data_IF_568523938362
#
_entry.id   IF_568523938362
#
_cell.length_a   1.000
_cell.length_b   1.000
_cell.length_c   1.000
_cell.angle_alpha   90.00
_cell.angle_beta   90.00
_cell.angle_gamma   90.00
#
_symmetry.space_group_name_H-M   'P 1'
#
loop_
_entity.id
_entity.type
_entity.pdbx_description
1 polymer ?
#
# COMPACT_ATOMS: atom_id res chain seq x y z
N UNK A 1 9.78 1.30 15.63
CA UNK A 1 10.65 1.16 14.48
C UNK A 1 11.44 2.42 13.29
N UNK A 2 10.54 3.61 13.63
CA UNK A 2 11.16 4.79 13.38
C UNK A 2 12.39 5.26 13.85
N UNK A 3 12.10 5.13 15.03
CA UNK A 3 12.92 5.57 16.11
C UNK A 3 14.47 4.83 15.53
N UNK A 4 14.75 3.42 15.65
CA UNK A 4 15.60 2.19 15.32
C UNK A 4 15.97 2.24 13.57
N UNK A 5 14.89 3.28 12.91
CA UNK A 5 15.81 3.28 11.21
C UNK A 5 16.73 4.34 11.47
N UNK A 6 15.94 5.41 11.75
CA UNK A 6 16.67 6.87 12.04
C UNK A 6 18.05 6.12 12.99
N UNK A 7 18.17 5.88 13.77
CA UNK A 7 19.39 5.53 15.18
C UNK A 7 20.25 4.46 13.84
N UNK A 8 20.07 4.03 13.19
CA UNK A 8 20.61 3.03 12.10
C UNK A 8 21.22 3.98 11.23
N UNK A 9 20.38 4.98 10.29
CA UNK A 9 20.91 5.73 9.31
C UNK A 9 21.76 6.91 10.13
N UNK A 10 21.70 7.46 11.72
CA UNK A 10 22.52 8.27 12.10
C UNK A 10 23.96 7.92 12.42
N UNK A 11 23.59 6.25 12.38
CA UNK A 11 25.30 5.74 12.78
C UNK A 11 26.05 5.22 11.60
N UNK A 12 25.49 5.12 10.15
CA UNK A 12 26.01 5.33 9.13
C UNK A 12 26.37 6.35 8.39
N UNK A 13 25.89 7.55 8.58
CA UNK A 13 26.26 9.08 8.47
C UNK A 13 27.50 9.36 8.80
N UNK A 14 27.79 8.45 10.13
CA UNK A 14 29.35 8.82 10.95
C UNK A 14 30.42 8.60 9.52
N UNK A 15 30.43 7.55 8.95
CA UNK A 15 31.34 7.11 7.69
C UNK A 15 31.44 7.93 6.62
N UNK A 16 30.61 8.79 6.33
CA UNK A 16 29.81 9.74 5.18
C UNK A 16 30.38 11.69 5.95
N UNK A 17 30.48 12.63 4.71
CA UNK A 17 30.74 13.56 4.95
C UNK A 17 29.52 14.27 4.80
N UNK A 18 28.74 13.46 4.71
CA UNK A 18 27.32 14.02 4.86
C UNK A 18 26.14 14.66 6.62
N UNK A 19 26.27 15.66 6.87
CA UNK A 19 25.40 15.81 8.17
C UNK A 19 24.20 16.42 7.82
N UNK A 20 23.23 15.77 8.61
CA UNK A 20 21.39 15.60 8.34
C UNK A 20 21.18 15.98 9.94
N UNK A 21 20.06 16.62 10.76
CA UNK A 21 19.56 16.77 11.33
C UNK A 21 18.75 15.72 11.57
N UNK A 22 18.51 15.32 12.80
CA UNK A 22 17.73 14.28 13.55
C UNK A 22 16.04 14.71 12.43
N UNK A 23 15.55 15.77 12.65
CA UNK A 23 14.14 15.88 11.87
C UNK A 23 14.23 15.48 10.59
N UNK A 24 15.18 16.10 9.54
CA UNK A 24 15.83 15.66 8.33
C UNK A 24 15.69 13.99 8.35
N UNK A 25 16.32 13.09 8.93
CA UNK A 25 16.53 12.09 8.83
C UNK A 25 14.95 11.32 9.13
N UNK A 26 14.37 11.69 10.17
CA UNK A 26 12.83 11.09 10.24
C UNK A 26 11.74 11.73 9.68
N UNK A 27 12.16 12.36 8.75
CA UNK A 27 11.18 13.28 8.32
C UNK A 27 11.63 12.38 6.49
N UNK A 28 12.74 12.64 6.17
CA UNK A 28 12.91 11.63 4.80
C UNK A 28 12.96 10.13 4.97
N UNK A 29 12.83 9.36 6.43
CA UNK A 29 12.48 8.13 7.04
C UNK A 29 11.25 7.91 6.53
N UNK A 30 10.08 8.98 6.94
CA UNK A 30 8.90 8.91 7.11
C UNK A 30 8.41 8.68 5.64
N UNK A 31 8.92 9.81 4.31
CA UNK A 31 8.63 10.06 3.50
C UNK A 31 9.20 8.49 2.59
N UNK A 32 9.66 8.18 3.01
CA UNK A 32 10.45 7.25 1.82
C UNK A 32 10.54 5.68 1.82
N UNK A 33 10.12 5.46 3.61
CA UNK A 33 10.74 4.15 4.18
C UNK A 33 9.38 3.44 5.12
N UNK A 34 8.31 4.16 5.10
CA UNK A 34 7.17 3.75 6.17
C UNK A 34 6.02 4.13 5.35
N UNK A 35 5.40 2.61 5.01
CA UNK A 35 3.51 2.56 4.22
C UNK A 35 3.17 1.94 5.66
N UNK A 36 1.47 2.32 5.88
CA UNK A 36 1.06 1.33 6.49
C UNK A 36 -0.56 1.26 5.88
N UNK A 37 -1.50 0.19 6.32
CA UNK A 37 -2.57 0.03 6.05
C UNK A 37 -3.50 -0.31 6.98
N UNK A 38 -4.53 0.13 7.75
CA UNK A 38 -5.37 0.02 8.69
C UNK A 38 -6.80 0.26 8.08
N UNK A 39 -7.88 -1.08 8.46
CA UNK A 39 -9.04 -1.23 7.97
C UNK A 39 -10.02 0.34 8.78
N UNK A 40 -9.86 0.68 9.82
CA UNK A 40 -10.17 1.80 10.69
C UNK A 40 -9.55 3.04 10.35
N UNK A 41 -10.26 4.32 9.64
CA UNK A 41 -10.28 5.38 9.74
C UNK A 41 -9.53 5.87 10.48
N UNK A 42 -9.98 6.38 11.53
CA UNK A 42 -9.29 6.37 12.80
C UNK A 42 -7.81 6.03 13.43
N UNK A 43 -7.92 5.13 13.41
CA UNK A 43 -6.34 4.16 13.38
C UNK A 43 -5.17 4.79 12.97
N UNK A 44 -5.67 4.94 11.14
CA UNK A 44 -4.73 5.69 10.62
C UNK A 44 -4.40 7.10 10.61
N UNK A 45 -5.54 8.14 11.14
CA UNK A 45 -5.71 9.25 11.83
C UNK A 45 -4.39 9.32 12.89
N UNK A 46 -4.39 8.81 13.46
CA UNK A 46 -3.65 8.73 15.07
C UNK A 46 -2.45 8.23 14.57
N UNK A 47 -2.33 7.67 13.51
CA UNK A 47 -0.52 6.82 13.33
C UNK A 47 -0.43 8.24 12.37
N UNK A 48 -0.97 9.25 11.48
CA UNK A 48 -0.59 10.56 11.33
C UNK A 48 -0.02 11.13 11.85
N UNK A 49 -1.05 11.49 13.04
CA UNK A 49 -0.74 12.32 14.06
C UNK A 49 0.83 12.40 15.16
N UNK A 50 0.20 10.45 15.28
CA UNK A 50 1.69 10.18 15.90
C UNK A 50 3.14 10.64 15.45
N UNK A 51 3.30 10.23 13.94
CA UNK A 51 4.58 10.55 13.39
C UNK A 51 4.69 11.99 13.15
N UNK A 52 3.81 13.10 13.09
CA UNK A 52 4.33 14.47 12.89
C UNK A 52 4.92 14.58 14.37
N UNK A 53 4.19 14.65 15.36
CA UNK A 53 4.43 14.87 16.73
C UNK A 53 5.61 14.43 17.20
N UNK A 54 6.23 13.19 16.58
CA UNK A 54 7.58 12.54 16.83
C UNK A 54 8.41 13.39 15.92
N UNK A 55 7.65 14.16 14.53
CA UNK A 55 8.65 15.17 14.00
C UNK A 55 9.38 16.54 14.58
N UNK A 56 8.08 17.05 15.60
CA UNK A 56 7.62 18.10 15.88
C UNK A 56 8.85 18.49 17.24
N UNK A 57 9.40 17.15 18.01
CA UNK A 57 10.22 16.70 18.96
C UNK A 57 11.19 17.20 18.75
N UNK A 58 11.74 16.96 17.12
CA UNK A 58 13.13 17.19 17.34
C UNK A 58 13.21 18.32 16.01
N UNK A 59 11.99 18.99 15.88
CA UNK A 59 12.29 20.17 15.40
C UNK A 59 13.21 21.16 16.53
N UNK A 60 13.86 22.24 15.92
CA UNK A 60 14.25 23.26 16.52
C UNK A 60 13.61 24.73 15.48
N UNK A 61 12.99 24.93 16.41
CA UNK A 61 11.97 25.84 16.17
C UNK A 61 12.32 27.37 16.45
N UNK A 62 13.31 27.93 17.10
CA UNK A 62 13.68 28.88 17.30
C UNK A 62 12.78 29.72 17.39
N UNK A 63 11.81 29.69 18.31
CA UNK A 63 10.55 30.39 18.30
C UNK A 63 9.39 30.56 17.15
N UNK A 64 9.33 29.89 15.94
CA UNK A 64 9.08 29.83 14.93
C UNK A 64 7.77 28.75 15.19
N UNK A 65 6.30 28.97 14.72
CA UNK A 65 5.49 27.85 14.56
C UNK A 65 6.43 26.38 14.03
N UNK A 66 5.55 25.30 14.44
CA UNK A 66 6.03 24.04 13.90
C UNK A 66 5.79 23.97 12.38
N UNK A 67 6.28 23.42 11.77
CA UNK A 67 6.27 23.10 10.30
C UNK A 67 5.04 21.96 10.43
N UNK A 68 3.90 22.01 9.23
CA UNK A 68 2.90 21.67 8.64
C UNK A 68 3.13 19.87 8.68
N UNK A 69 2.01 18.95 9.25
CA UNK A 69 2.54 17.50 9.28
C UNK A 69 2.68 17.49 7.80
N UNK A 70 3.81 16.80 7.15
CA UNK A 70 4.18 16.21 6.42
C UNK A 70 2.84 15.54 5.20
N UNK A 71 2.27 15.38 4.00
CA UNK A 71 1.32 15.40 3.48
C UNK A 71 1.95 13.34 3.33
N UNK A 72 1.06 12.37 4.11
CA UNK A 72 1.41 11.16 4.43
C UNK A 72 -0.19 10.65 3.71
N UNK A 73 -0.76 10.83 3.13
CA UNK A 73 -2.11 9.99 2.36
C UNK A 73 -2.05 9.11 1.61
N UNK A 74 -0.77 9.34 0.92
CA UNK A 74 -0.25 8.25 0.37
C UNK A 74 0.51 6.95 0.76
N UNK A 75 1.08 7.66 2.15
CA UNK A 75 1.94 6.31 2.67
C UNK A 75 0.79 5.30 3.88
N UNK A 76 0.55 6.25 4.32
CA UNK A 76 -0.49 5.68 5.38
C UNK A 76 -2.38 5.47 4.69
N UNK A 77 -2.70 4.53 4.00
CA UNK A 77 -4.32 4.10 3.83
C UNK A 77 -4.53 3.24 4.51
N UNK A 78 -6.36 4.11 4.46
CA UNK A 78 -7.47 3.31 5.08
C UNK A 78 -7.82 1.73 4.07
N UNK A 79 -7.85 0.74 4.28
CA UNK A 79 -8.52 -0.46 3.36
C UNK A 79 -8.38 -1.98 3.87
N UNK A 80 -8.92 -2.56 3.42
CA UNK A 80 -9.05 -4.04 3.89
C UNK A 80 -7.59 -4.82 3.01
N UNK A 81 -6.62 -4.70 3.95
CA UNK A 81 -5.44 -5.41 3.44
C UNK A 81 -5.48 -6.61 2.45
N UNK A 82 -6.40 -7.68 2.90
CA UNK A 82 -6.64 -8.74 2.49
C UNK A 82 -7.05 -9.21 1.36
N UNK A 83 -7.99 -8.06 0.85
CA UNK A 83 -8.94 -8.12 -0.39
C UNK A 83 -8.45 -7.38 -1.41
N UNK A 84 -8.00 -7.74 -2.75
CA UNK A 84 -7.59 -7.38 -3.75
C UNK A 84 -8.68 -8.05 -5.10
N UNK A 85 -9.66 -8.69 -4.70
CA UNK A 85 -11.01 -8.85 -5.36
C UNK A 85 -12.28 -8.49 -5.76
N UNK A 86 -12.74 -8.50 -6.50
CA UNK A 86 -13.97 -7.81 -6.32
C UNK A 86 -15.09 -8.84 -7.04
N UNK A 87 -16.20 -9.33 -6.89
CA UNK A 87 -17.03 -10.11 -7.27
C UNK A 87 -16.54 -11.90 -8.26
N UNK A 88 -15.05 -12.04 -6.90
CA UNK A 88 -14.19 -12.99 -7.14
C UNK A 88 -13.53 -13.18 -8.55
N UNK A 89 -12.86 -11.71 -8.88
CA UNK A 89 -12.25 -11.40 -10.08
C UNK A 89 -11.35 -10.50 -9.49
N UNK A 90 -9.80 -10.74 -9.60
CA UNK A 90 -8.18 -10.34 -9.55
C UNK A 90 -8.52 -8.75 -10.01
N UNK A 91 -8.51 -8.33 -9.19
CA UNK A 91 -8.54 -6.34 -10.24
C UNK A 91 -6.83 -6.14 -10.34
N UNK A 92 -6.33 -7.10 -10.44
CA UNK A 92 -5.09 -6.86 -10.50
C UNK A 92 -3.95 -7.69 -10.79
N UNK A 93 -2.99 -7.64 -12.41
CA UNK A 93 -2.12 -9.04 -12.57
C UNK A 93 -1.30 -8.84 -12.14
N UNK A 94 -0.19 -9.69 -11.40
CA UNK A 94 1.01 -9.87 -11.03
C UNK A 94 2.21 -9.56 -12.10
N UNK A 95 1.34 -9.43 -13.87
CA UNK A 95 2.21 -9.06 -14.76
C UNK A 95 2.67 -7.85 -14.55
N UNK A 96 2.45 -6.81 -14.16
CA UNK A 96 2.53 -5.71 -13.24
C UNK A 96 4.26 -5.41 -12.30
N UNK A 97 4.41 -6.60 -11.53
CA UNK A 97 5.62 -7.02 -11.09
C UNK A 97 6.95 -6.87 -11.57
N UNK A 98 6.54 -7.05 -12.99
CA UNK A 98 8.13 -7.15 -13.69
C UNK A 98 8.68 -8.38 -14.30
N UNK A 99 8.35 -9.46 -13.39
CA UNK A 99 8.84 -11.06 -13.57
C UNK A 99 9.27 -11.06 -15.11
N UNK A 100 10.57 -11.58 -15.83
CA UNK A 100 10.63 -11.39 -16.87
C UNK A 100 10.19 -13.09 -17.38
N UNK A 101 10.16 -14.01 -16.05
CA UNK A 101 9.45 -15.14 -17.00
C UNK A 101 8.01 -15.23 -17.59
N UNK A 102 6.93 -14.62 -17.48
CA UNK A 102 6.21 -14.34 -18.09
C UNK A 102 5.74 -13.89 -19.30
N UNK A 103 6.35 -13.31 -19.50
CA UNK A 103 6.76 -12.05 -21.39
C UNK A 103 6.53 -13.04 -22.10
N UNK A 104 6.06 -14.29 -21.70
CA UNK A 104 6.76 -15.62 -23.37
C UNK A 104 5.18 -16.02 -23.80
N UNK A 105 4.17 -16.03 -22.31
CA UNK A 105 2.90 -16.90 -23.22
C UNK A 105 1.85 -16.18 -23.95
N UNK A 106 2.00 -14.82 -24.10
CA UNK A 106 0.89 -13.87 -24.66
C UNK A 106 1.43 -12.52 -25.29
N UNK A 107 2.12 -13.73 -26.47
CA UNK A 107 2.79 -12.18 -27.49
C UNK A 107 1.83 -11.82 -28.73
N UNK A 108 1.10 -11.92 -28.66
CA UNK A 108 -0.21 -11.90 -29.73
C UNK A 108 -1.42 -11.08 -29.13
N UNK A 109 -1.64 -10.28 -28.16
CA UNK A 109 -2.62 -9.97 -27.42
C UNK A 109 -2.60 -8.52 -26.91
N UNK A 110 -1.34 -8.44 -26.92
CA UNK A 110 -0.91 -7.06 -26.49
C UNK A 110 -0.01 -6.22 -26.55
N UNK A 111 0.25 -5.55 -27.66
CA UNK A 111 0.59 -4.31 -27.86
C UNK A 111 -0.11 -3.20 -28.49
N UNK A 112 -1.42 -3.40 -28.17
CA UNK A 112 -2.20 -2.56 -28.55
C UNK A 112 -2.68 -1.63 -26.58
N UNK A 113 -2.06 -2.35 -25.83
CA UNK A 113 -2.75 -1.72 -24.27
C UNK A 113 -1.23 -1.41 -23.58
N UNK A 114 -0.07 -1.77 -23.66
CA UNK A 114 1.47 -1.82 -23.09
C UNK A 114 1.68 -0.08 -23.28
N UNK A 115 1.41 0.50 -24.14
CA UNK A 115 1.79 2.04 -24.32
C UNK A 115 0.81 2.29 -23.09
N UNK A 116 -0.64 2.27 -23.82
CA UNK A 116 -1.57 3.05 -22.37
C UNK A 116 -1.07 3.22 -21.40
N UNK A 117 -1.24 1.80 -20.67
CA UNK A 117 -0.50 1.69 -18.86
C UNK A 117 0.70 2.10 -18.96
N UNK A 118 1.64 1.77 -19.51
CA UNK A 118 2.63 2.88 -18.92
C UNK A 118 2.46 4.42 -19.17
N UNK A 119 2.03 4.78 -19.85
CA UNK A 119 1.55 6.31 -19.45
C UNK A 119 0.65 7.02 -18.85
N UNK A 120 -0.29 5.84 -18.47
CA UNK A 120 -0.80 5.84 -16.80
C UNK A 120 0.26 5.85 -15.84
N UNK A 121 0.99 4.98 -15.93
CA UNK A 121 2.07 4.71 -14.65
C UNK A 121 2.56 5.85 -14.53
N UNK A 122 3.30 6.74 -16.04
CA UNK A 122 3.87 7.73 -15.67
C UNK A 122 3.19 9.11 -15.53
N UNK A 123 2.03 9.58 -15.28
CA UNK A 123 1.54 10.10 -14.80
C UNK A 123 0.97 9.84 -13.67
N UNK A 124 0.70 8.78 -13.12
CA UNK A 124 0.36 8.83 -12.18
C UNK A 124 1.01 8.87 -11.32
N UNK A 125 2.32 8.61 -11.25
CA UNK A 125 3.67 8.53 -10.83
C UNK A 125 4.03 10.44 -10.60
N UNK A 126 4.06 11.09 -11.56
CA UNK A 126 4.14 12.41 -12.24
C UNK A 126 3.25 13.40 -11.27
N UNK A 127 2.22 13.19 -10.89
CA UNK A 127 1.05 13.30 -10.29
C UNK A 127 1.26 13.17 -8.46
N UNK A 128 1.68 12.07 -8.33
CA UNK A 128 2.08 11.54 -6.54
C UNK A 128 3.28 12.31 -6.40
N UNK A 129 4.37 12.57 -7.41
CA UNK A 129 5.54 14.10 -7.11
C UNK A 129 5.16 15.30 -7.00
N UNK A 130 4.24 15.38 -7.61
CA UNK A 130 3.68 16.81 -7.60
C UNK A 130 3.05 16.80 -6.20
N UNK A 131 1.76 15.81 -5.82
CA UNK A 131 1.27 15.98 -4.52
C UNK A 131 2.21 15.91 -3.59
N UNK A 132 3.15 15.47 -3.26
CA UNK A 132 4.15 15.29 -2.00
C UNK A 132 5.15 16.68 -2.32
N UNK A 133 4.94 17.46 -3.33
CA UNK A 133 5.87 18.83 -3.57
C UNK A 133 5.50 20.39 -3.31
N UNK A 134 3.84 19.74 -3.84
CA UNK A 134 2.85 21.31 -3.20
C UNK A 134 2.36 21.19 -1.76
N UNK A 135 2.43 22.57 -1.37
CA UNK A 135 1.97 23.39 0.24
C UNK A 135 0.44 23.39 0.33
N UNK A 136 -0.07 23.48 -1.23
CA UNK A 136 -1.41 24.42 -1.52
C UNK A 136 -2.52 22.99 -1.71
N UNK A 137 -3.15 23.94 -0.63
CA UNK A 137 -4.43 22.45 -0.22
C UNK A 137 -5.68 22.28 -1.47
N UNK A 138 -5.50 23.07 -2.02
CA UNK A 138 -6.20 23.10 -3.50
C UNK A 138 -6.22 22.21 -4.15
N UNK A 139 -4.52 22.76 -4.67
CA UNK A 139 -3.59 21.85 -5.49
C UNK A 139 -3.30 20.18 -5.04
N UNK A 140 -3.26 20.09 -3.99
CA UNK A 140 -3.29 18.87 -3.20
C UNK A 140 -4.82 17.99 -3.78
N UNK A 141 -5.55 18.79 -3.58
CA UNK A 141 -7.01 18.41 -3.31
C UNK A 141 -7.28 17.71 -4.72
N UNK A 142 -6.76 18.62 -6.35
CA UNK A 142 -6.87 18.51 -7.38
C UNK A 142 -6.26 17.18 -7.75
N UNK A 143 -4.62 17.21 -7.33
CA UNK A 143 -3.61 16.06 -7.42
C UNK A 143 -4.37 14.65 -7.00
N UNK A 144 -4.63 14.85 -5.43
CA UNK A 144 -5.61 13.76 -5.09
C UNK A 144 -6.82 12.57 -5.86
N UNK A 145 -7.50 14.23 -6.65
CA UNK A 145 -8.25 13.31 -7.52
C UNK A 145 -7.70 13.02 -8.99
N UNK A 146 -6.37 13.35 -9.60
CA UNK A 146 -6.38 12.75 -10.41
C UNK A 146 -5.29 11.18 -10.05
N UNK A 147 -4.81 11.49 -9.01
CA UNK A 147 -4.60 9.96 -9.10
C UNK A 147 -4.82 8.96 -8.24
N UNK A 148 -6.47 9.36 -8.15
CA UNK A 148 -7.20 8.53 -7.96
C UNK A 148 -8.20 7.94 -9.08
N UNK A 149 -7.99 9.17 -10.15
CA UNK A 149 -8.46 9.00 -11.95
C UNK A 149 -7.53 7.82 -12.24
N UNK A 150 -5.93 8.06 -12.25
CA UNK A 150 -5.35 7.20 -13.13
C UNK A 150 -5.00 6.08 -12.38
N UNK A 151 -5.15 5.56 -11.01
CA UNK A 151 -5.31 4.34 -10.42
C UNK A 151 -6.53 3.16 -10.98
N UNK A 152 -7.68 4.53 -11.16
CA UNK A 152 -9.12 3.72 -11.71
C UNK A 152 -9.25 3.29 -12.94
N UNK A 153 -8.35 3.89 -13.78
CA UNK A 153 -7.81 4.05 -15.39
C UNK A 153 -6.91 2.50 -15.07
N UNK A 154 -6.30 2.21 -14.41
CA UNK A 154 -5.32 1.37 -14.33
C UNK A 154 -6.68 -0.20 -14.03
N UNK A 155 -7.20 -0.26 -13.55
CA UNK A 155 -8.09 -0.95 -13.11
C UNK A 155 -9.18 -1.52 -14.21
N UNK A 156 -9.64 -0.45 -15.20
CA UNK A 156 -10.59 -0.20 -15.84
C UNK A 156 -9.52 -1.26 -17.06
N UNK A 157 -8.17 -1.30 -17.53
CA UNK A 157 -7.48 -1.35 -18.50
C UNK A 157 -7.24 -2.80 -18.36
N UNK A 158 -6.78 -3.38 -16.80
CA UNK A 158 -6.63 -4.96 -16.61
C UNK A 158 -8.63 -5.43 -16.72
N UNK A 159 -9.44 -4.81 -16.35
CA UNK A 159 -11.00 -5.73 -16.05
C UNK A 159 -11.07 -5.74 -17.82
N UNK A 160 -11.13 -4.71 -18.50
CA UNK A 160 -11.06 -4.28 -20.00
C UNK A 160 -10.02 -5.87 -20.86
N UNK A 161 -9.00 -6.21 -20.82
CA UNK A 161 -7.81 -6.80 -21.12
C UNK A 161 -8.25 -8.11 -20.70
N UNK A 162 -9.25 -8.67 -19.06
CA UNK A 162 -9.92 -9.70 -19.24
C UNK A 162 -11.32 -10.01 -19.67
N UNK A 163 -12.04 -9.03 -20.50
CA UNK A 163 -12.94 -8.91 -20.76
C UNK A 163 -14.40 -9.04 -20.18
N UNK A 164 -14.17 -7.77 -18.71
CA UNK A 164 -14.63 -7.91 -17.44
C UNK A 164 -15.19 -6.23 -17.51
N UNK A 165 -15.73 -5.43 -18.31
CA UNK A 165 -16.09 -4.37 -18.06
C UNK A 165 -17.53 -3.95 -17.59
N UNK A 166 -17.73 -5.01 -17.76
CA UNK A 166 -19.21 -5.05 -16.50
C UNK A 166 -19.02 -4.92 -15.46
N UNK A 167 -18.02 -5.13 -14.74
CA UNK A 167 -17.11 -5.49 -13.39
C UNK A 167 -16.88 -4.09 -13.36
N UNK A 168 -16.23 -3.35 -13.92
CA UNK A 168 -15.76 -1.84 -14.17
C UNK A 168 -16.86 -1.45 -13.58
N UNK A 169 -17.55 -1.18 -14.58
CA UNK A 169 -18.80 0.09 -14.48
C UNK A 169 -19.31 -0.17 -12.85
N UNK A 170 -19.86 -1.35 -12.35
CA UNK A 170 -20.18 -1.62 -11.09
C UNK A 170 -19.60 -1.24 -9.81
N UNK A 171 -17.72 -0.91 -10.21
CA UNK A 171 -16.68 -0.64 -9.25
C UNK A 171 -16.76 0.90 -8.91
N UNK A 172 -17.36 1.38 -10.21
CA UNK A 172 -17.14 3.12 -10.90
C UNK A 172 -18.27 3.57 -9.90
N UNK A 173 -19.32 2.55 -9.89
CA UNK A 173 -20.46 2.95 -8.88
C UNK A 173 -20.76 3.05 -7.76
N UNK A 174 -19.78 2.05 -7.17
CA UNK A 174 -19.39 1.79 -5.53
C UNK A 174 -18.64 3.21 -5.33
N UNK A 175 -17.70 3.37 -6.15
CA UNK A 175 -16.47 4.41 -5.52
C UNK A 175 -16.84 5.96 -5.59
N UNK A 176 -18.27 6.08 -6.20
CA UNK A 176 -19.12 7.63 -6.56
C UNK A 176 -19.90 7.64 -5.17
N UNK A 177 -20.43 6.52 -4.76
CA UNK A 177 -20.70 6.55 -3.77
C UNK A 177 -19.67 5.85 -2.45
N UNK A 178 -18.45 6.59 -2.57
CA UNK A 178 -17.60 6.26 -1.82
C UNK A 178 -17.38 5.05 -0.97
N UNK A 179 -17.59 4.23 -1.60
CA UNK A 179 -17.51 2.63 -1.16
C UNK A 179 -16.53 2.01 -1.61
N UNK A 180 -15.12 1.44 -1.41
CA UNK A 180 -13.87 0.77 -1.95
C UNK A 180 -13.86 -0.62 -0.91
N UNK A 181 -14.68 -1.65 -1.78
CA UNK A 181 -14.56 -2.51 -1.05
C UNK A 181 -13.00 -3.96 -1.27
N UNK A 182 -12.41 -2.78 -2.08
CA UNK A 182 -10.61 -3.50 -1.51
C UNK A 182 -9.56 -2.63 -1.65
N UNK A 183 -8.31 -3.57 -1.46
CA UNK A 183 -7.17 -2.70 -1.57
C UNK A 183 -6.45 -3.11 -1.97
N UNK A 184 -5.68 -2.43 -3.52
CA UNK A 184 -4.80 -3.54 -3.90
C UNK A 184 -3.26 -2.36 -3.85
N UNK A 185 -2.57 -3.41 -3.31
CA UNK A 185 -1.31 -2.80 -2.43
C UNK A 185 -0.50 -2.65 -3.44
N UNK A 186 -0.19 -2.99 -4.96
CA UNK A 186 0.51 -2.78 -6.09
C UNK A 186 0.54 -1.64 -6.67
N UNK A 187 -0.93 -1.08 -6.26
CA UNK A 187 -1.76 0.12 -6.89
C UNK A 187 -2.14 1.32 -6.50
N UNK A 188 -1.66 1.03 -4.81
CA UNK A 188 -1.58 2.23 -4.05
C UNK A 188 0.08 2.35 -3.42
N UNK A 189 0.79 1.50 -3.83
CA UNK A 189 1.99 1.72 -3.66
C UNK A 189 3.19 1.52 -4.73
N UNK A 190 2.67 1.60 -5.24
CA UNK A 190 3.28 1.15 -7.06
C UNK A 190 4.94 1.74 -6.87
N UNK A 191 5.32 2.48 -6.21
CA UNK A 191 6.77 2.81 -6.42
C UNK A 191 7.48 1.70 -5.50
N UNK A 192 6.84 1.01 -4.67
CA UNK A 192 7.26 -0.22 -4.12
C UNK A 192 7.43 -1.21 -4.83
N UNK A 193 6.54 -1.59 -5.70
CA UNK A 193 6.29 -3.11 -6.12
C UNK A 193 7.17 -2.92 -7.42
N UNK A 194 7.16 -1.67 -7.62
CA UNK A 194 8.29 -1.42 -9.26
C UNK A 194 9.35 -2.43 -9.31
N UNK A 195 9.10 -2.82 -10.88
CA UNK A 195 10.49 -4.60 -11.21
C UNK A 195 10.35 -5.35 -10.05
N UNK A 196 9.23 -5.52 -9.88
CA UNK A 196 9.38 -6.78 -9.20
C UNK A 196 9.95 -6.56 -7.68
N UNK A 197 9.75 -5.78 -7.09
CA UNK A 197 10.77 -5.57 -6.02
C UNK A 197 9.06 -5.97 -4.68
N UNK A 198 9.24 -5.27 -3.91
CA UNK A 198 7.99 -5.16 -2.82
C UNK A 198 8.98 -5.13 -1.10
N UNK A 199 8.16 -5.12 -0.02
CA UNK A 199 8.76 -4.49 0.94
C UNK A 199 10.41 -4.93 1.55
N UNK A 200 10.98 -4.61 2.28
CA UNK A 200 12.16 -5.05 2.68
C UNK A 200 11.54 -5.62 4.37
N UNK A 201 10.39 -4.68 4.78
CA UNK A 201 10.77 -5.45 6.21
C UNK A 201 8.47 -5.27 6.33
N UNK A 202 7.94 -6.20 6.62
CA UNK A 202 6.41 -6.18 6.83
C UNK A 202 6.27 -6.51 8.16
N UNK A 203 5.44 -5.62 8.48
CA UNK A 203 5.17 -5.99 10.02
C UNK A 203 4.03 -5.31 10.14
N UNK A 204 3.25 -6.54 11.27
CA UNK A 204 1.91 -6.43 11.94
C UNK A 204 1.44 -7.24 12.90
N UNK A 205 0.47 -6.87 13.46
CA UNK A 205 0.16 -7.45 14.79
C UNK A 205 -1.49 -7.60 14.34
N UNK A 206 -1.56 -8.83 13.55
CA UNK A 206 -3.33 -9.59 13.01
C UNK A 206 -3.96 -9.86 14.30
N UNK A 207 -5.36 -9.58 13.83
CA UNK A 207 -6.36 -9.56 14.55
C UNK A 207 -6.13 -11.47 15.03
N UNK A 208 -6.84 -11.43 16.30
CA UNK A 208 -7.26 -12.93 16.81
C UNK A 208 -8.14 -13.55 16.69
N UNK A 209 -8.44 -13.60 15.40
CA UNK A 209 -10.24 -13.68 15.19
C UNK A 209 -10.17 -14.98 14.33
N UNK A 210 -10.81 -16.15 15.16
CA UNK A 210 -11.35 -17.14 14.01
C UNK A 210 -12.56 -17.10 12.66
N UNK A 211 -12.20 -17.24 11.60
CA UNK A 211 -12.85 -16.70 10.06
C UNK A 211 -14.67 -17.43 10.83
N UNK A 212 -14.63 -18.41 11.19
CA UNK A 212 -16.15 -18.92 11.50
C UNK A 212 -17.12 -17.66 12.03
N UNK A 213 -16.32 -17.29 13.29
CA UNK A 213 -16.75 -16.42 14.19
C UNK A 213 -17.81 -15.34 13.20
N UNK A 214 -18.98 -14.75 14.14
CA UNK A 214 -20.05 -13.25 13.81
C UNK A 214 -20.83 -14.36 12.66
N UNK A 215 -21.39 -15.53 12.18
CA UNK A 215 -21.63 -15.92 11.26
C UNK A 215 -20.68 -16.16 10.12
N UNK A 216 -19.25 -16.15 10.40
CA UNK A 216 -18.53 -16.74 9.01
C UNK A 216 -18.99 -15.59 8.22
N UNK A 217 -18.71 -14.22 8.88
CA UNK A 217 -18.80 -13.04 7.70
C UNK A 217 -17.74 -12.83 7.34
N UNK A 218 -16.22 -13.01 7.88
CA UNK A 218 -15.04 -12.54 7.74
C UNK A 218 -14.32 -14.36 6.89
N UNK A 219 -14.96 -15.49 6.64
CA UNK A 219 -15.03 -16.53 6.58
C UNK A 219 -15.77 -16.56 4.63
N UNK A 220 -16.66 -15.86 4.35
CA UNK A 220 -17.18 -15.88 3.34
C UNK A 220 -17.07 -14.40 2.09
N UNK A 221 -16.24 -13.21 2.97
CA UNK A 221 -15.20 -12.24 2.33
C UNK A 221 -14.42 -12.82 1.77
N UNK A 222 -13.58 -13.63 2.63
CA UNK A 222 -12.43 -14.22 2.02
C UNK A 222 -11.68 -15.35 0.98
N UNK A 223 -12.98 -16.14 0.98
CA UNK A 223 -13.16 -17.88 0.89
C UNK A 223 -12.67 -17.67 -0.91
N UNK A 224 -12.99 -15.97 -1.61
CA UNK A 224 -12.64 -16.31 -3.13
C UNK A 224 -11.46 -14.96 -3.29
N UNK A 225 -10.74 -15.03 -2.39
CA UNK A 225 -9.28 -14.28 -2.01
C UNK A 225 -8.05 -14.76 -3.38
N UNK A 226 -8.89 -16.43 -3.33
CA UNK A 226 -7.63 -16.86 -3.72
C UNK A 226 -6.13 -17.26 -2.27
N UNK A 227 -6.49 -17.30 -1.25
CA UNK A 227 -5.20 -17.53 -0.56
C UNK A 227 -5.31 -19.41 -0.43
N UNK A 228 -4.14 -20.02 -0.55
CA UNK A 228 -3.84 -21.51 -0.34
C UNK A 228 -4.26 -21.56 1.48
N UNK A 229 -3.42 -20.65 2.20
CA UNK A 229 -3.82 -20.79 3.97
C UNK A 229 -5.11 -20.63 4.22
N UNK A 230 -6.18 -20.99 3.25
CA UNK A 230 -7.46 -20.08 4.01
C UNK A 230 -8.09 -21.46 4.51
N UNK A 231 -8.53 -21.76 5.24
CA UNK A 231 -9.40 -22.90 5.78
C UNK A 231 -10.85 -22.08 6.69
N UNK A 232 -12.18 -22.41 6.09
CA UNK A 232 -13.11 -21.71 6.96
C UNK A 232 -13.02 -21.73 8.25
N UNK A 233 -12.50 -22.60 8.87
CA UNK A 233 -12.52 -22.80 10.62
C UNK A 233 -11.25 -22.15 10.76
N UNK A 234 -10.43 -21.73 10.40
CA UNK A 234 -9.03 -20.56 10.83
C UNK A 234 -9.09 -20.05 11.43
N UNK A 235 -8.03 -19.86 11.88
CA UNK A 235 -7.54 -17.84 12.26
C UNK A 235 -7.24 -17.24 11.08
N UNK A 236 -7.67 -15.71 11.00
CA UNK A 236 -7.33 -15.09 10.15
C UNK A 236 -5.71 -14.56 10.18
N UNK A 237 -5.25 -14.82 10.72
CA UNK A 237 -4.08 -13.96 10.74
C UNK A 237 -2.85 -15.14 9.92
N UNK A 238 -3.40 -16.85 9.61
CA UNK A 238 -2.90 -17.51 8.89
C UNK A 238 -2.64 -16.86 7.53
N UNK A 239 -3.79 -16.03 6.83
CA UNK A 239 -4.02 -14.93 5.82
C UNK A 239 -2.96 -14.16 5.93
N UNK A 240 -3.00 -13.54 7.19
CA UNK A 240 -1.55 -12.40 7.25
C UNK A 240 -0.57 -12.33 6.48
N UNK A 241 -0.25 -13.81 7.22
CA UNK A 241 1.08 -14.35 6.86
C UNK A 241 1.57 -14.63 5.63
N UNK A 242 0.11 -15.19 4.91
CA UNK A 242 0.48 -15.70 2.95
C UNK A 242 0.67 -14.12 2.36
N UNK A 243 -0.38 -12.76 2.61
CA UNK A 243 -0.45 -12.00 2.32
C UNK A 243 0.99 -10.94 2.69
N UNK A 244 1.31 -11.15 3.76
CA UNK A 244 2.83 -10.73 4.79
C UNK A 244 3.85 -11.01 3.63
N UNK A 245 4.06 -12.43 3.27
CA UNK A 245 4.86 -13.14 2.33
C UNK A 245 4.95 -12.89 1.05
N UNK A 246 3.83 -12.51 0.39
CA UNK A 246 3.58 -11.88 -1.18
C UNK A 246 3.37 -10.25 -1.16
N UNK A 247 4.08 -9.53 -0.27
CA UNK A 247 4.28 -8.15 0.05
C UNK A 247 5.81 -7.74 -0.34
N UNK A 248 6.63 -8.96 0.53
CA UNK A 248 7.74 -8.98 0.40
C UNK A 248 8.61 -8.99 -0.97
N UNK A 249 9.59 -8.02 -0.56
CA UNK A 249 11.02 -8.29 -1.69
C UNK A 249 11.80 -9.75 -1.48
N UNK A 250 12.34 -10.23 -2.44
CA UNK A 250 13.26 -11.78 -2.10
C UNK A 250 14.43 -10.74 -0.86
N UNK A 251 14.85 -11.90 -0.08
CA UNK A 251 15.16 -12.10 1.32
C UNK A 251 14.35 -10.71 2.23
N UNK A 252 13.47 -10.47 2.21
CA UNK A 252 12.84 -9.49 3.15
C UNK A 252 12.41 -10.09 4.30
N UNK A 253 12.06 -9.51 5.60
CA UNK A 253 11.76 -9.97 6.69
C UNK A 253 10.23 -9.43 7.24
N UNK A 254 9.74 -11.28 7.58
CA UNK A 254 8.40 -10.68 8.13
C UNK A 254 8.63 -10.70 9.78
N UNK A 255 7.88 -9.83 10.45
CA UNK A 255 7.75 -9.82 11.64
C UNK A 255 6.38 -9.53 12.32
N UNK A 256 5.43 -10.42 13.13
CA UNK A 256 3.91 -10.92 12.88
C UNK A 256 4.19 -10.87 14.69
N UNK A 257 3.25 -10.26 15.44
CA UNK A 257 2.68 -10.58 16.72
C UNK A 257 1.47 -11.67 16.62
N UNK A 258 1.45 -12.95 16.86
CA UNK A 258 0.63 -13.43 16.81
C UNK A 258 0.32 -14.42 17.76
N UNK A 259 -1.19 -15.20 17.75
CA UNK A 259 -1.19 -16.15 18.76
C UNK A 259 -0.14 -17.65 18.55
N UNK A 260 0.25 -18.34 20.07
CA UNK A 260 1.16 -19.53 19.69
C UNK A 260 0.39 -20.80 19.77
N UNK A 261 -0.77 -20.82 18.91
CA UNK A 261 -1.73 -21.96 18.88
C UNK A 261 -1.51 -22.90 17.61
N UNK A 262 -0.05 -22.39 16.98
CA UNK A 262 0.45 -23.14 15.98
C UNK A 262 1.84 -23.66 16.48
N UNK A 263 2.19 -23.28 17.58
CA UNK A 263 3.48 -24.43 18.41
C UNK A 263 3.03 -25.46 19.17
N UNK A 264 1.78 -25.76 19.24
CA UNK A 264 1.09 -26.86 19.91
C UNK A 264 0.18 -27.99 19.34
#
# INVERSE_FOLDING_TARGET
MLNQIVKLRTNLLQYTNKSFTKYELKLQTIQNSLYGVDLEYDAVEIAKLRLWLSLIVDQETNGLAPKPLPNLNFHLRVGNSLVDTFENIKLWSTRWRGTKKQAKVNNQMNLFNTDTVEAILKRLKDAKVQFFGTSDEKEKQKLSNQIEIEQMELIRSELVAQGKFDVYTRIEDMIKKKTKPFFIWELEFEEVFKNGQGFDIVIANPPYVQLQKEGGRLANELKDQGYETFTRTGDIYCIFYEKGIDLLKDCGILCYITSNKWMR
#
